data_IF_495789705736
#
_entry.id   IF_495789705736
#
_cell.length_a   1.000
_cell.length_b   1.000
_cell.length_c   1.000
_cell.angle_alpha   90.00
_cell.angle_beta   90.00
_cell.angle_gamma   90.00
#
_symmetry.space_group_name_H-M   'P 1'
#
loop_
_entity.id
_entity.type
_entity.pdbx_description
1 polymer ?
#
# COMPACT_ATOMS: atom_id res chain seq x y z
N UNK A 1 18.93 -13.62 -0.26
CA UNK A 1 18.17 -13.72 -1.35
C UNK A 1 16.93 -13.50 -1.66
N UNK A 2 16.21 -12.79 -2.26
CA UNK A 2 15.29 -12.78 -2.67
C UNK A 2 14.52 -13.31 -4.08
N UNK A 3 14.83 -14.08 -4.24
CA UNK A 3 14.29 -14.76 -5.41
C UNK A 3 12.53 -15.47 -5.87
N UNK A 4 12.45 -15.03 -6.50
CA UNK A 4 10.18 -15.81 -6.61
C UNK A 4 10.25 -16.83 -7.32
N UNK A 5 11.09 -17.79 -7.13
CA UNK A 5 11.30 -18.63 -7.77
C UNK A 5 10.42 -19.89 -7.37
N UNK A 6 10.42 -19.77 -5.98
CA UNK A 6 9.03 -21.20 -5.19
C UNK A 6 7.73 -20.47 -5.14
N UNK A 7 7.48 -18.92 -5.41
CA UNK A 7 6.15 -18.48 -6.11
C UNK A 7 6.02 -18.63 -7.52
N UNK A 8 6.69 -18.67 -8.09
CA UNK A 8 6.34 -18.94 -9.32
C UNK A 8 6.18 -20.83 -10.05
N UNK A 9 6.96 -21.68 -8.68
CA UNK A 9 6.73 -23.01 -8.83
C UNK A 9 5.34 -23.23 -8.27
N UNK A 10 4.80 -22.78 -7.37
CA UNK A 10 3.30 -22.70 -6.64
C UNK A 10 2.27 -22.32 -7.46
N UNK A 11 2.47 -21.05 -8.02
CA UNK A 11 1.75 -20.67 -9.07
C UNK A 11 1.17 -21.49 -10.14
N UNK A 12 2.47 -22.39 -10.87
CA UNK A 12 2.28 -23.35 -12.01
C UNK A 12 1.43 -24.31 -11.43
N UNK A 13 1.88 -24.68 -10.33
CA UNK A 13 1.18 -25.78 -9.81
C UNK A 13 -0.64 -25.47 -9.47
N UNK A 14 -0.92 -24.47 -9.17
CA UNK A 14 -2.46 -23.95 -8.85
C UNK A 14 -2.80 -23.82 -10.05
N UNK A 15 -2.15 -23.09 -11.69
CA UNK A 15 -2.67 -22.60 -12.52
C UNK A 15 -2.41 -24.42 -13.05
N UNK A 16 -2.13 -25.37 -13.17
CA UNK A 16 -2.08 -26.31 -13.67
C UNK A 16 -1.22 -26.21 -14.72
N UNK A 17 -0.25 -25.77 -15.21
CA UNK A 17 0.41 -25.23 -16.43
C UNK A 17 1.65 -24.55 -16.20
N UNK A 18 2.69 -25.13 -16.73
CA UNK A 18 4.42 -23.85 -16.27
C UNK A 18 4.34 -22.30 -16.47
N UNK A 19 4.55 -22.19 -15.37
CA UNK A 19 4.83 -20.32 -15.31
C UNK A 19 6.67 -20.53 -15.25
N UNK A 20 7.15 -19.96 -16.13
CA UNK A 20 8.78 -19.42 -15.84
C UNK A 20 8.81 -18.55 -15.41
N UNK A 21 10.08 -18.08 -14.38
CA UNK A 21 10.09 -16.99 -14.28
C UNK A 21 11.45 -16.70 -14.60
N UNK A 22 11.27 -15.17 -15.33
CA UNK A 22 11.82 -14.29 -16.16
C UNK A 22 12.47 -13.42 -15.27
N UNK A 23 13.92 -13.82 -14.89
CA UNK A 23 15.08 -12.85 -14.55
C UNK A 23 15.61 -11.45 -14.95
N UNK A 24 15.82 -11.62 -16.52
CA UNK A 24 16.13 -10.05 -16.60
C UNK A 24 15.00 -9.43 -17.20
N UNK A 25 13.85 -9.71 -17.11
CA UNK A 25 12.53 -9.03 -17.73
C UNK A 25 12.44 -6.83 -17.81
N UNK A 26 13.91 -6.44 -17.00
CA UNK A 26 13.52 -5.08 -17.45
C UNK A 26 14.12 -4.68 -19.16
N UNK A 27 14.58 -5.73 -19.38
CA UNK A 27 15.23 -5.35 -20.86
C UNK A 27 14.49 -6.13 -21.81
N UNK A 28 13.18 -6.75 -21.47
CA UNK A 28 12.52 -7.07 -22.15
C UNK A 28 11.71 -8.20 -22.09
N UNK A 29 10.30 -8.53 -22.26
CA UNK A 29 9.35 -10.04 -21.69
C UNK A 29 9.13 -10.05 -23.45
N UNK A 30 9.14 -11.24 -23.76
CA UNK A 30 8.07 -11.97 -24.51
C UNK A 30 7.12 -13.36 -24.36
N UNK A 31 6.26 -12.96 -24.08
CA UNK A 31 5.09 -13.66 -24.28
C UNK A 31 4.21 -14.04 -25.16
N UNK A 32 3.88 -15.60 -25.45
CA UNK A 32 3.11 -16.17 -26.25
C UNK A 32 1.87 -15.89 -26.18
N UNK A 33 0.67 -15.63 -26.84
CA UNK A 33 -0.82 -15.65 -26.63
C UNK A 33 -1.28 -16.85 -25.79
N UNK A 34 -1.69 -16.49 -24.79
CA UNK A 34 -2.10 -17.45 -23.47
C UNK A 34 -1.58 -18.02 -23.02
N UNK A 35 0.16 -17.67 -22.75
CA UNK A 35 0.58 -18.03 -21.64
C UNK A 35 1.14 -16.78 -20.71
N UNK A 36 1.65 -17.18 -19.63
CA UNK A 36 2.32 -15.74 -18.93
C UNK A 36 2.96 -16.91 -17.72
N UNK A 37 4.10 -15.65 -18.04
CA UNK A 37 5.38 -15.94 -16.69
C UNK A 37 5.42 -14.93 -15.28
N UNK A 38 5.99 -15.14 -14.74
CA UNK A 38 6.41 -14.66 -13.49
C UNK A 38 7.57 -13.61 -13.62
N UNK A 39 7.65 -12.65 -13.48
CA UNK A 39 8.99 -11.73 -13.39
C UNK A 39 9.48 -11.31 -12.12
N UNK A 40 10.96 -11.78 -12.06
CA UNK A 40 11.72 -11.69 -10.94
C UNK A 40 11.33 -10.42 -10.24
N UNK A 41 11.55 -10.65 -8.89
CA UNK A 41 11.64 -9.60 -7.76
C UNK A 41 11.45 -8.21 -8.41
N UNK A 42 10.58 -7.41 -8.31
CA UNK A 42 10.42 -6.14 -9.10
C UNK A 42 11.45 -5.03 -8.18
N UNK A 43 11.44 -5.31 -6.85
CA UNK A 43 12.25 -4.61 -5.88
C UNK A 43 13.65 -4.71 -5.55
N UNK A 44 14.57 -5.73 -6.52
CA UNK A 44 15.17 -4.97 -6.61
C UNK A 44 16.00 -4.33 -7.61
N UNK A 45 15.45 -3.70 -8.53
CA UNK A 45 15.98 -2.93 -9.10
C UNK A 45 15.93 -1.98 -9.24
N UNK A 46 17.66 -1.18 -9.37
CA UNK A 46 17.52 0.54 -9.23
C UNK A 46 16.33 1.77 -9.66
N UNK A 47 16.36 2.12 -8.68
CA UNK A 47 15.38 3.03 -8.97
C UNK A 47 13.88 2.66 -8.98
N UNK A 48 13.54 1.74 -8.62
CA UNK A 48 12.55 1.04 -7.81
C UNK A 48 11.48 1.75 -7.04
N UNK A 49 12.08 1.99 -5.80
CA UNK A 49 11.70 2.27 -4.71
C UNK A 49 11.02 4.12 -5.01
N UNK A 50 12.48 4.75 -5.51
CA UNK A 50 12.57 5.71 -6.04
C UNK A 50 11.19 6.60 -7.26
N UNK A 51 10.61 5.44 -7.66
CA UNK A 51 9.82 6.16 -8.50
C UNK A 51 10.22 6.74 -9.46
N UNK A 52 11.53 6.27 -10.44
CA UNK A 52 12.61 6.57 -11.00
C UNK A 52 12.08 6.81 -13.11
N UNK A 53 11.84 7.84 -13.42
CA UNK A 53 11.35 8.15 -14.23
C UNK A 53 11.77 7.24 -15.55
N UNK A 54 12.93 7.09 -15.58
CA UNK A 54 13.85 6.24 -16.55
C UNK A 54 13.52 4.24 -16.71
N UNK A 55 13.27 4.17 -15.23
CA UNK A 55 12.51 2.47 -15.04
C UNK A 55 11.16 2.31 -15.50
N UNK A 56 10.47 3.71 -14.67
CA UNK A 56 9.03 3.43 -15.40
C UNK A 56 8.22 3.30 -16.45
N UNK A 57 8.86 4.05 -17.25
CA UNK A 57 8.77 4.58 -18.75
C UNK A 57 9.75 3.09 -19.45
N UNK A 58 10.45 2.07 -18.89
CA UNK A 58 11.11 0.89 -19.59
C UNK A 58 9.94 -0.59 -18.89
N UNK A 59 9.44 -0.21 -17.61
CA UNK A 59 8.57 -0.92 -17.97
C UNK A 59 7.12 -0.68 -18.17
N UNK A 60 6.57 0.38 -18.74
CA UNK A 60 5.79 0.44 -19.43
C UNK A 60 5.87 0.55 -20.86
N UNK A 61 7.21 0.77 -21.50
CA UNK A 61 6.85 -0.32 -22.83
C UNK A 61 7.37 -1.75 -22.57
N UNK A 62 6.69 -2.58 -21.93
CA UNK A 62 7.01 -3.97 -21.99
C UNK A 62 5.21 -4.89 -22.06
N UNK A 63 4.08 -3.80 -21.59
CA UNK A 63 2.87 -3.87 -21.78
C UNK A 63 2.32 -2.78 -22.87
N UNK A 64 1.17 -3.59 -23.69
CA UNK A 64 0.07 -2.47 -23.65
C UNK A 64 -1.06 -2.12 -23.20
N UNK A 65 -0.95 -3.29 -21.78
CA UNK A 65 -2.39 -2.56 -20.56
C UNK A 65 -1.50 -3.24 -19.42
N UNK A 66 -1.31 -2.56 -18.42
CA UNK A 66 -0.93 -2.41 -17.39
C UNK A 66 -2.43 -2.21 -16.34
N UNK A 67 -2.15 -3.70 -15.35
CA UNK A 67 -2.95 -3.74 -14.60
C UNK A 67 -2.68 -4.04 -12.96
N UNK A 68 -2.86 -3.09 -12.39
CA UNK A 68 -2.89 -3.18 -10.80
C UNK A 68 -3.76 -4.06 -10.06
N UNK A 69 -3.62 -4.75 -9.54
CA UNK A 69 -4.42 -5.73 -9.26
C UNK A 69 -3.89 -6.28 -7.61
N UNK A 70 -2.95 -4.74 -7.17
CA UNK A 70 -2.17 -5.42 -5.50
C UNK A 70 -2.40 -4.09 -4.51
N UNK A 71 -3.79 -4.53 -3.79
CA UNK A 71 -4.25 -3.67 -3.01
C UNK A 71 -3.35 -3.14 -2.17
N UNK A 72 -2.64 -4.41 -1.41
CA UNK A 72 -1.42 -3.71 -0.14
C UNK A 72 -0.15 -3.11 -0.48
N UNK A 73 -0.05 -3.18 -1.73
CA UNK A 73 1.25 -2.01 -1.91
C UNK A 73 0.36 -0.75 -3.12
N UNK A 74 -0.42 -0.35 -3.32
CA UNK A 74 -1.04 1.00 -3.96
C UNK A 74 -0.74 2.08 -3.52
N UNK A 75 -0.68 2.38 -1.78
CA UNK A 75 -0.14 3.28 -1.27
C UNK A 75 1.33 3.82 -1.20
N UNK A 76 1.90 3.01 -2.06
CA UNK A 76 3.09 3.38 -2.51
C UNK A 76 3.56 3.91 -3.81
N UNK A 77 3.95 5.18 -4.01
CA UNK A 77 4.89 5.60 -5.38
C UNK A 77 6.36 5.19 -5.69
N UNK A 78 6.14 4.22 -5.89
CA UNK A 78 6.59 3.50 -6.19
C UNK A 78 6.84 2.64 -8.09
N UNK A 79 7.89 2.06 -8.45
CA UNK A 79 8.04 2.10 -10.43
C UNK A 79 7.29 1.18 -10.84
N UNK A 80 7.21 -0.03 -10.07
CA UNK A 80 5.89 -0.78 -10.41
C UNK A 80 4.66 -0.64 -10.24
N UNK A 81 4.34 0.05 -9.49
CA UNK A 81 2.93 0.58 -8.65
C UNK A 81 2.10 1.56 -9.17
N UNK A 82 3.21 2.94 -9.24
CA UNK A 82 2.77 4.23 -9.69
C UNK A 82 3.24 4.53 -10.94
N UNK A 83 5.02 4.45 -11.04
CA UNK A 83 5.59 4.74 -12.28
C UNK A 83 5.41 4.52 -13.45
N UNK A 84 5.11 3.03 -13.36
CA UNK A 84 4.59 1.99 -14.38
C UNK A 84 3.12 2.79 -15.45
N UNK A 85 1.85 3.46 -14.08
CA UNK A 85 0.80 3.26 -14.79
C UNK A 85 0.58 4.85 -15.16
N UNK A 86 1.66 6.06 -15.16
CA UNK A 86 2.01 7.15 -15.82
C UNK A 86 2.24 6.93 -16.89
N UNK A 87 3.27 5.66 -17.40
CA UNK A 87 3.28 5.63 -19.12
C UNK A 87 2.83 4.79 -19.48
N UNK A 88 2.44 3.89 -18.99
CA UNK A 88 1.85 2.49 -19.54
C UNK A 88 0.76 3.08 -20.63
N UNK A 89 0.35 2.82 -22.20
CA UNK A 89 -0.93 3.21 -23.06
C UNK A 89 -1.90 3.07 -22.03
N UNK A 90 -2.38 2.16 -21.53
CA UNK A 90 -4.15 2.10 -20.29
C UNK A 90 -3.01 1.26 -19.25
N UNK A 91 -3.31 1.93 -18.36
CA UNK A 91 -3.66 1.53 -17.05
C UNK A 91 -5.05 1.59 -16.52
N UNK A 92 -5.25 0.48 -15.50
CA UNK A 92 -6.47 0.21 -14.98
C UNK A 92 -6.22 -0.03 -13.69
N UNK A 93 -6.85 -0.79 -12.52
CA UNK A 93 -6.90 -1.76 -11.25
C UNK A 93 -7.72 -2.56 -11.80
N UNK A 94 -7.50 -3.87 -11.39
CA UNK A 94 -7.76 -5.53 -11.40
C UNK A 94 -8.60 -5.44 -10.40
N UNK A 95 -9.76 -6.62 -10.30
CA UNK A 95 -10.94 -6.70 -9.81
C UNK A 95 -10.69 -6.77 -7.95
N UNK A 96 -9.40 -7.14 -7.36
CA UNK A 96 -9.34 -7.27 -6.26
C UNK A 96 -8.87 -5.60 -5.47
N UNK A 97 -8.14 -4.99 -6.76
CA UNK A 97 -8.36 -3.83 -5.88
C UNK A 97 -9.48 -3.11 -6.28
N UNK A 98 -10.35 -3.14 -7.51
CA UNK A 98 -11.19 -1.97 -7.67
C UNK A 98 -12.23 -2.56 -6.23
N UNK A 99 -12.65 -4.07 -5.94
CA UNK A 99 -13.12 -4.22 -5.22
C UNK A 99 -12.70 -3.65 -3.58
N UNK A 100 -11.32 -3.61 -3.56
CA UNK A 100 -11.40 -2.88 -1.65
C UNK A 100 -11.63 -1.30 -1.93
N UNK A 101 -11.43 -0.55 -3.07
CA UNK A 101 -11.87 0.61 -3.26
C UNK A 101 -13.26 1.10 -3.01
N UNK A 102 -13.76 0.00 -3.62
CA UNK A 102 -15.31 0.26 -3.41
C UNK A 102 -15.64 -0.34 -1.70
N UNK A 103 -15.44 -1.03 -1.36
CA UNK A 103 -15.52 -1.83 0.15
C UNK A 103 -15.31 -0.18 1.21
N UNK A 104 -14.12 -0.04 0.68
CA UNK A 104 -13.68 1.41 1.71
C UNK A 104 -14.39 2.28 1.35
N UNK A 105 -14.81 2.84 -0.07
CA UNK A 105 -15.58 3.94 -0.26
C UNK A 105 -16.87 4.06 0.54
N UNK A 106 -17.71 2.92 0.66
CA UNK A 106 -18.87 2.69 0.48
C UNK A 106 -18.84 2.51 2.07
N UNK A 107 -18.00 2.35 2.84
CA UNK A 107 -17.84 2.19 4.36
C UNK A 107 -17.89 3.24 4.61
N UNK A 108 -17.31 4.86 4.14
CA UNK A 108 -17.26 6.11 4.80
C UNK A 108 -18.17 7.48 3.82
N UNK A 109 -18.45 6.41 2.59
CA UNK A 109 -20.03 7.27 2.12
C UNK A 109 -21.21 7.55 3.12
N UNK A 110 -21.75 6.33 3.31
CA UNK A 110 -22.80 5.98 3.93
C UNK A 110 -22.47 5.21 4.92
N UNK A 111 -22.14 5.33 6.52
CA UNK A 111 -22.02 3.97 7.07
C UNK A 111 -22.98 4.00 7.82
N UNK A 112 -23.29 2.78 8.48
CA UNK A 112 -24.07 2.57 9.44
C UNK A 112 -23.25 3.27 10.76
N UNK A 113 -24.23 3.90 11.53
CA UNK A 113 -24.09 4.12 13.00
C UNK A 113 -24.27 3.50 14.11
N UNK A 114 -23.31 3.76 15.01
CA UNK A 114 -22.08 4.21 15.29
C UNK A 114 -20.82 3.47 14.32
N UNK A 115 -20.13 4.62 13.68
CA UNK A 115 -18.58 4.29 12.84
C UNK A 115 -17.43 4.26 13.70
N UNK A 116 -16.90 3.40 14.22
CA UNK A 116 -15.96 3.05 15.19
C UNK A 116 -14.14 2.77 14.00
N UNK A 117 -13.12 3.55 14.36
CA UNK A 117 -12.52 3.76 13.42
C UNK A 117 -10.96 3.10 14.54
N UNK A 118 -10.77 2.48 13.93
CA UNK A 118 -9.36 1.56 14.89
C UNK A 118 -7.89 1.53 13.82
N UNK A 119 -7.30 2.94 14.71
CA UNK A 119 -5.64 3.25 14.29
C UNK A 119 -4.64 2.24 15.06
N UNK A 120 -3.90 1.78 14.34
CA UNK A 120 -2.55 1.46 15.59
C UNK A 120 -1.35 1.23 14.55
N UNK A 121 -0.46 1.82 15.60
CA UNK A 121 0.74 1.73 14.85
C UNK A 121 2.08 2.00 15.69
N UNK A 122 3.38 2.04 15.38
CA UNK A 122 4.58 2.71 16.09
C UNK A 122 4.43 4.24 16.32
N UNK A 123 4.20 4.73 15.12
CA UNK A 123 4.18 6.19 14.94
C UNK A 123 3.20 7.29 14.64
N UNK A 124 3.10 8.39 15.32
CA UNK A 124 1.60 9.02 15.05
C UNK A 124 2.08 9.71 13.79
N UNK A 125 3.59 10.46 13.67
CA UNK A 125 3.95 11.03 12.38
C UNK A 125 3.41 10.39 10.64
N UNK A 126 3.33 8.36 10.91
CA UNK A 126 3.42 8.55 9.82
C UNK A 126 1.48 7.94 9.33
N UNK A 127 0.54 8.50 10.60
CA UNK A 127 -0.47 8.13 10.51
C UNK A 127 -1.35 9.71 11.30
N UNK A 128 -0.92 10.46 10.73
CA UNK A 128 -1.71 12.31 11.32
C UNK A 128 -2.70 12.18 10.60
N UNK A 129 -2.07 12.57 9.39
CA UNK A 129 -3.31 12.58 8.36
C UNK A 129 -4.22 12.17 8.44
N UNK A 130 -4.33 10.58 8.56
CA UNK A 130 -5.41 10.15 8.61
C UNK A 130 -6.39 9.99 9.90
N UNK A 131 -5.48 10.61 11.07
CA UNK A 131 -6.29 10.14 12.55
C UNK A 131 -6.90 12.06 12.31
N UNK A 132 -6.39 12.82 11.36
CA UNK A 132 -7.21 13.91 11.62
C UNK A 132 -8.49 13.74 10.34
N UNK A 133 -7.93 13.09 9.36
CA UNK A 133 -9.17 12.75 8.40
C UNK A 133 -10.23 12.00 8.77
N UNK A 134 -10.03 11.54 9.81
CA UNK A 134 -11.12 9.97 10.70
C UNK A 134 -12.00 10.48 11.61
N UNK A 135 -11.21 11.39 12.56
CA UNK A 135 -11.80 12.71 13.36
C UNK A 135 -13.54 13.42 12.79
N UNK A 136 -13.16 13.96 12.31
CA UNK A 136 -14.66 14.52 11.04
C UNK A 136 -15.50 12.96 10.51
N UNK A 137 -15.19 11.83 10.77
CA UNK A 137 -15.89 10.95 10.22
C UNK A 137 -16.55 10.01 11.04
N UNK A 138 -15.29 9.85 11.93
CA UNK A 138 -16.29 8.49 12.87
C UNK A 138 -16.89 8.79 14.17
N UNK A 139 -17.57 8.40 14.81
CA UNK A 139 -18.18 8.39 15.91
C UNK A 139 -17.29 8.13 17.23
N UNK A 140 -16.51 7.10 16.94
CA UNK A 140 -15.35 7.03 17.84
C UNK A 140 -14.45 6.48 17.05
N UNK A 141 -12.73 7.23 17.66
CA UNK A 141 -11.43 6.62 17.33
C UNK A 141 -10.58 5.92 18.13
N UNK A 142 -10.32 4.73 17.85
CA UNK A 142 -9.39 3.49 18.97
C UNK A 142 -8.22 4.00 18.34
N UNK A 143 -7.40 4.36 19.35
CA UNK A 143 -6.02 4.12 18.92
C UNK A 143 -5.01 3.09 19.74
N UNK A 144 -3.96 2.52 19.46
CA UNK A 144 -3.40 1.38 19.52
C UNK A 144 -1.99 1.64 19.19
N UNK A 145 -1.24 0.67 19.92
CA UNK A 145 0.53 0.55 19.93
C UNK A 145 0.80 1.75 20.48
N UNK A 146 2.30 2.08 19.57
CA UNK A 146 2.89 3.62 20.26
C UNK A 146 2.21 5.18 19.63
N UNK A 147 0.85 4.92 18.84
CA UNK A 147 0.60 5.61 18.19
C UNK A 147 -0.30 5.90 19.85
N UNK A 148 -1.38 5.16 20.93
CA UNK A 148 -2.10 5.48 21.88
C UNK A 148 -0.93 6.12 22.84
N UNK A 149 0.43 5.32 23.25
CA UNK A 149 1.26 6.23 23.87
C UNK A 149 1.50 7.30 23.54
N UNK A 150 1.56 8.10 22.37
CA UNK A 150 1.75 9.64 22.02
C UNK A 150 0.49 10.31 22.65
N UNK A 151 -0.84 9.57 22.66
CA UNK A 151 -2.29 10.10 22.71
C UNK A 151 -2.31 10.10 24.53
N UNK A 152 -2.02 9.33 24.91
CA UNK A 152 -2.27 9.20 26.80
C UNK A 152 -1.06 9.62 27.27
N UNK A 153 0.26 10.53 26.54
CA UNK A 153 1.16 10.99 27.11
C UNK A 153 0.59 12.69 26.96
N UNK A 154 -0.57 13.01 25.64
CA UNK A 154 -0.95 14.11 25.73
C UNK A 154 -2.11 14.88 26.42
N UNK A 155 -2.94 13.51 26.59
CA UNK A 155 -3.80 13.40 28.02
C UNK A 155 -3.34 13.57 29.59
N UNK A 156 -1.84 13.75 29.48
CA UNK A 156 -1.53 14.20 30.49
C UNK A 156 -0.79 12.99 31.60
N UNK A 157 -1.13 11.42 31.31
CA UNK A 157 -0.90 10.49 31.49
C UNK A 157 0.84 9.78 31.61
N UNK A 158 0.89 9.02 32.55
CA UNK A 158 2.49 8.47 32.93
C UNK A 158 2.89 7.49 31.97
N UNK A 159 3.47 7.42 31.13
CA UNK A 159 3.66 6.03 30.02
C UNK A 159 4.93 5.38 30.21
N UNK A 160 5.46 6.15 31.56
CA UNK A 160 7.07 5.51 31.66
C UNK A 160 7.82 5.67 30.37
N UNK A 161 8.61 4.57 30.35
CA UNK A 161 9.45 4.45 28.78
C UNK A 161 9.29 3.93 27.80
N UNK A 162 7.90 4.02 27.49
CA UNK A 162 7.00 3.43 26.33
C UNK A 162 7.23 4.47 25.01
N UNK A 163 7.48 3.97 23.98
CA UNK A 163 7.55 4.60 22.56
C UNK A 163 6.46 5.63 22.71
N UNK A 164 6.74 6.97 22.35
CA UNK A 164 6.34 8.17 22.58
C UNK A 164 6.82 8.90 21.24
N UNK A 165 6.13 9.93 20.55
CA UNK A 165 6.51 11.46 19.08
C UNK A 165 6.22 12.17 20.46
N UNK A 166 6.97 13.26 21.92
CA UNK A 166 6.81 14.40 22.21
C UNK A 166 6.65 15.32 21.29
N UNK A 167 7.35 15.24 20.41
CA UNK A 167 7.13 16.79 19.08
C UNK A 167 5.84 16.41 18.37
N UNK A 168 5.00 15.66 19.05
CA UNK A 168 3.68 15.87 18.13
C UNK A 168 2.43 15.75 19.39
N UNK A 169 2.64 16.15 20.16
CA UNK A 169 1.75 15.95 21.36
C UNK A 169 0.34 17.30 21.19
N UNK A 170 0.95 18.15 20.41
CA UNK A 170 -0.54 18.98 20.25
C UNK A 170 -1.01 19.07 18.89
N UNK A 171 -0.68 18.35 18.38
CA UNK A 171 -1.25 17.43 16.90
C UNK A 171 -2.23 16.36 17.54
N UNK A 172 -1.63 15.48 18.40
CA UNK A 172 -2.59 14.67 19.23
C UNK A 172 -4.00 14.75 20.09
N UNK A 173 -3.23 16.44 20.81
CA UNK A 173 -4.38 17.30 21.90
C UNK A 173 -5.61 17.58 20.66
N UNK A 174 -5.13 17.84 19.29
CA UNK A 174 -6.15 18.96 18.85
C UNK A 174 -6.79 17.97 17.96
N UNK A 175 -6.29 16.71 17.81
CA UNK A 175 -7.64 15.26 17.41
C UNK A 175 -8.15 14.99 18.89
N UNK A 176 -7.85 14.75 19.74
CA UNK A 176 -8.66 14.50 20.97
C UNK A 176 -9.71 15.70 20.88
N UNK A 177 -9.70 16.98 20.84
CA UNK A 177 -10.46 18.01 21.05
C UNK A 177 -11.32 17.82 19.82
N UNK A 178 -11.09 17.11 18.67
CA UNK A 178 -12.01 17.04 17.43
C UNK A 178 -12.98 16.31 17.58
N UNK A 179 -12.83 15.23 18.89
CA UNK A 179 -13.95 14.07 18.77
C UNK A 179 -14.78 13.99 20.06
#
# INVERSE_FOLDING_TARGET
EVSLAPVAKRLGELLGRDVPLVADWVVGVTVAPGQGGLLENCRVNLGEKKNAEPLARKLAALCDIFVNDAFGTAHRAEGTTYGIAQYAPIACAGPLLAAEIDAITKALAQPQRPLVANVAGSKVSTKLTILQSLADKVDQLIVGGGIANTFMLAAGLNIGKSLAEPALLDDARAVIDAM
#
